data_IF_700871142124
#
_entry.id   IF_700871142124
#
_cell.length_a   1.000
_cell.length_b   1.000
_cell.length_c   1.000
_cell.angle_alpha   90.00
_cell.angle_beta   90.00
_cell.angle_gamma   90.00
#
_symmetry.space_group_name_H-M   'P 1'
#
loop_
_entity.id
_entity.type
_entity.pdbx_description
1 polymer ?
#
# COMPACT_ATOMS: atom_id res chain seq x y z
N UNK A 1 16.91 -14.96 -16.14
CA UNK A 1 16.28 -13.70 -15.79
C UNK A 1 15.26 -13.21 -17.30
N UNK A 2 14.28 -12.73 -17.01
CA UNK A 2 13.80 -11.90 -18.28
C UNK A 2 13.36 -10.58 -17.34
N UNK A 3 13.87 -9.39 -18.17
CA UNK A 3 13.84 -8.44 -18.47
C UNK A 3 12.78 -7.97 -19.09
N UNK A 4 11.80 -7.83 -18.04
CA UNK A 4 10.40 -6.79 -18.33
C UNK A 4 10.40 -5.00 -18.23
N UNK A 5 10.53 -4.44 -18.90
CA UNK A 5 10.02 -3.43 -18.85
C UNK A 5 9.08 -3.02 -18.02
N UNK A 6 8.92 -2.08 -16.49
CA UNK A 6 7.71 -2.39 -15.86
C UNK A 6 7.55 -0.94 -15.52
N UNK A 7 6.19 -0.42 -15.81
CA UNK A 7 5.63 0.71 -15.78
C UNK A 7 5.45 1.07 -14.04
N UNK A 8 5.82 2.22 -13.28
CA UNK A 8 5.86 2.06 -11.75
C UNK A 8 4.27 3.56 -12.08
N UNK A 9 3.55 3.36 -10.55
CA UNK A 9 2.28 3.86 -10.52
C UNK A 9 2.98 5.56 -11.17
N UNK A 10 2.34 5.89 -11.41
CA UNK A 10 2.20 7.81 -12.02
C UNK A 10 2.21 8.87 -11.01
N UNK A 11 1.19 8.45 -10.11
CA UNK A 11 0.93 8.82 -8.73
C UNK A 11 0.91 8.33 -7.69
N UNK A 12 1.16 9.35 -6.44
CA UNK A 12 0.87 8.51 -5.34
C UNK A 12 -0.08 8.33 -4.99
N UNK A 13 -1.45 8.71 -5.55
CA UNK A 13 -2.78 8.24 -5.41
C UNK A 13 -2.85 6.93 -5.84
N UNK A 14 -2.47 6.91 -7.22
CA UNK A 14 -2.24 5.28 -7.96
C UNK A 14 -1.11 4.11 -6.99
N UNK A 15 -0.36 4.69 -6.68
CA UNK A 15 0.51 3.89 -6.09
C UNK A 15 0.07 3.27 -4.34
N UNK A 16 -1.04 4.25 -3.93
CA UNK A 16 -1.61 4.11 -2.59
C UNK A 16 -2.97 2.70 -3.33
N UNK A 17 -3.69 2.84 -4.24
CA UNK A 17 -4.54 1.97 -4.93
C UNK A 17 -4.21 0.39 -5.21
N UNK A 18 -2.66 0.74 -5.55
CA UNK A 18 -1.77 -0.75 -6.00
C UNK A 18 -1.67 -1.28 -4.55
N UNK A 19 -1.23 -0.76 -3.64
CA UNK A 19 -0.99 -1.05 -2.04
C UNK A 19 -2.17 -1.07 -1.70
N UNK A 20 -3.12 -1.15 -1.81
CA UNK A 20 -4.29 -1.55 -1.01
C UNK A 20 -4.67 -2.53 -1.76
N UNK A 21 -4.43 -2.75 -2.93
CA UNK A 21 -5.06 -3.88 -4.05
C UNK A 21 -3.73 -5.30 -3.49
N UNK A 22 -2.79 -4.99 -3.32
CA UNK A 22 -1.80 -5.82 -3.03
C UNK A 22 -1.83 -6.51 -1.26
N UNK A 23 -2.16 -5.54 -0.21
CA UNK A 23 -2.69 -5.94 0.86
C UNK A 23 -4.07 -6.69 0.96
N UNK A 24 -5.11 -6.14 0.24
CA UNK A 24 -6.51 -6.40 0.77
C UNK A 24 -7.04 -8.09 0.03
N UNK A 25 -6.48 -8.15 -1.07
CA UNK A 25 -6.51 -9.36 -2.59
C UNK A 25 -5.76 -10.43 -1.72
N UNK A 26 -4.86 -10.68 -0.46
CA UNK A 26 -4.57 -12.04 -0.34
C UNK A 26 -5.44 -11.96 0.53
N UNK A 27 -5.73 -11.07 2.34
CA UNK A 27 -6.92 -11.19 2.47
C UNK A 27 -8.36 -11.86 2.33
N UNK A 28 -8.48 -11.49 1.32
CA UNK A 28 -10.11 -12.22 0.72
C UNK A 28 -10.01 -13.27 0.01
N UNK A 29 -8.68 -13.42 -0.55
CA UNK A 29 -8.41 -15.07 -0.70
C UNK A 29 -8.09 -16.02 0.45
N UNK A 30 -7.25 -15.22 1.63
CA UNK A 30 -7.51 -16.16 2.51
C UNK A 30 -8.55 -16.40 3.51
N UNK A 31 -9.63 -15.60 3.45
CA UNK A 31 -10.90 -15.58 4.40
C UNK A 31 -12.01 -16.35 3.77
N UNK A 32 -11.81 -16.66 1.93
CA UNK A 32 -12.24 -17.29 0.95
C UNK A 32 -11.81 -19.06 1.23
N UNK A 33 -10.39 -18.65 0.94
CA UNK A 33 -9.74 -20.12 1.14
C UNK A 33 -8.82 -20.98 2.22
N UNK A 34 -9.36 -20.53 3.08
CA UNK A 34 -8.82 -20.73 4.38
C UNK A 34 -9.26 -22.07 4.93
N UNK A 35 -10.55 -22.47 5.03
CA UNK A 35 -10.91 -23.79 5.00
C UNK A 35 -10.72 -24.61 3.94
N UNK A 36 -11.07 -24.13 2.76
CA UNK A 36 -10.76 -24.96 1.68
C UNK A 36 -9.01 -25.62 1.62
N UNK A 37 -8.26 -24.95 1.95
CA UNK A 37 -6.85 -24.88 2.02
C UNK A 37 -6.53 -26.51 3.58
N UNK A 38 -7.30 -26.19 4.64
CA UNK A 38 -7.42 -26.87 5.85
C UNK A 38 -7.59 -28.45 5.34
N UNK A 39 -8.85 -28.20 4.35
CA UNK A 39 -9.46 -29.77 4.23
C UNK A 39 -9.32 -30.27 3.20
N UNK A 40 -7.87 -29.81 2.11
CA UNK A 40 -7.08 -30.00 1.04
C UNK A 40 -6.18 -31.50 1.30
N UNK A 41 -6.09 -32.01 0.28
CA UNK A 41 -5.06 -33.60 0.68
C UNK A 41 -3.70 -33.06 0.53
N UNK A 42 -2.95 -31.84 0.91
CA UNK A 42 -1.54 -31.28 1.11
C UNK A 42 -1.41 -32.30 2.07
N UNK A 43 0.18 -32.11 1.97
CA UNK A 43 0.88 -32.22 3.40
C UNK A 43 0.69 -31.19 4.32
N UNK A 44 0.93 -31.70 5.67
CA UNK A 44 -0.01 -30.93 7.12
C UNK A 44 1.15 -29.74 7.31
N UNK A 45 2.32 -29.87 6.73
CA UNK A 45 2.94 -28.92 7.12
C UNK A 45 3.09 -27.81 6.27
N UNK A 46 2.81 -28.05 4.55
CA UNK A 46 2.72 -26.86 3.87
C UNK A 46 1.02 -26.20 4.11
N UNK A 47 0.08 -27.01 4.85
CA UNK A 47 -1.23 -26.48 4.96
C UNK A 47 -0.74 -25.38 6.49
N UNK A 48 -0.31 -25.54 7.04
CA UNK A 48 0.74 -24.36 8.20
C UNK A 48 1.14 -23.63 8.01
N UNK A 49 1.97 -23.68 6.83
CA UNK A 49 3.22 -23.06 6.17
C UNK A 49 2.24 -21.65 5.65
N UNK A 50 1.03 -22.66 4.72
CA UNK A 50 0.08 -20.86 3.89
C UNK A 50 -0.87 -20.31 4.67
N UNK A 51 -1.71 -21.21 5.57
CA UNK A 51 -2.50 -20.35 6.63
C UNK A 51 -1.89 -20.19 7.60
N UNK A 52 -0.93 -20.19 8.14
CA UNK A 52 -0.15 -19.87 9.50
C UNK A 52 0.65 -18.82 8.95
N UNK A 53 1.76 -18.84 8.38
CA UNK A 53 3.32 -18.26 8.08
C UNK A 53 3.14 -17.75 6.51
N UNK A 54 2.16 -17.54 5.83
CA UNK A 54 2.11 -16.92 4.83
C UNK A 54 1.05 -15.80 4.70
N UNK A 55 -0.37 -16.62 5.20
CA UNK A 55 -1.59 -15.07 4.94
C UNK A 55 -1.50 -14.74 6.22
N UNK A 56 -0.85 -15.83 7.57
CA UNK A 56 -1.01 -14.90 8.69
C UNK A 56 0.08 -14.58 9.13
N UNK A 57 1.09 -14.55 9.72
CA UNK A 57 2.41 -13.78 9.87
C UNK A 57 2.76 -12.64 8.75
N UNK A 58 2.80 -13.21 7.40
CA UNK A 58 3.49 -12.52 6.56
C UNK A 58 2.34 -11.31 6.15
N UNK A 59 0.99 -11.30 5.91
CA UNK A 59 0.71 -10.80 5.29
C UNK A 59 -0.40 -10.11 6.25
N UNK A 60 -0.80 -10.52 7.73
CA UNK A 60 -1.74 -9.73 8.51
C UNK A 60 -0.56 -9.65 9.67
N UNK A 61 -0.03 -10.14 10.48
CA UNK A 61 0.66 -9.73 11.71
C UNK A 61 1.47 -8.83 11.55
N UNK A 62 2.50 -9.10 10.43
CA UNK A 62 3.42 -8.30 10.24
C UNK A 62 3.21 -6.78 9.81
N UNK A 63 1.91 -6.25 9.68
CA UNK A 63 1.49 -5.18 9.83
C UNK A 63 0.89 -4.46 10.49
N UNK A 64 0.31 -5.48 11.48
CA UNK A 64 -0.45 -5.29 12.86
C UNK A 64 0.87 -5.27 13.72
N UNK A 65 1.49 -5.70 13.42
CA UNK A 65 3.29 -5.10 14.39
C UNK A 65 3.65 -4.37 14.31
N UNK A 66 3.83 -4.13 12.84
CA UNK A 66 4.50 -2.64 12.42
C UNK A 66 3.82 -1.76 12.72
N UNK A 67 2.55 -1.32 12.60
CA UNK A 67 1.60 -0.53 12.99
C UNK A 67 1.49 -0.06 13.92
N UNK A 68 0.97 -1.04 15.06
CA UNK A 68 0.26 -1.22 16.65
C UNK A 68 1.43 -0.76 17.16
N UNK A 69 2.96 -1.79 17.21
CA UNK A 69 4.04 -1.66 18.06
C UNK A 69 4.96 -0.15 17.52
N UNK A 70 5.22 -0.20 16.00
CA UNK A 70 5.79 1.24 16.42
C UNK A 70 5.18 2.55 16.81
N UNK A 71 3.86 2.51 15.52
CA UNK A 71 3.13 3.80 15.43
C UNK A 71 1.99 4.01 16.77
N UNK A 72 2.25 2.89 17.32
CA UNK A 72 1.01 3.18 18.88
C UNK A 72 1.79 2.56 19.85
N UNK A 73 1.76 1.45 20.47
CA UNK A 73 2.43 1.15 21.33
C UNK A 73 3.72 1.98 22.10
N UNK A 74 5.02 2.17 21.12
CA UNK A 74 6.00 2.46 21.61
C UNK A 74 6.06 4.11 21.83
N UNK A 75 4.76 5.34 20.95
CA UNK A 75 5.15 6.39 21.85
C UNK A 75 3.93 6.15 22.67
N UNK A 76 2.67 5.50 22.95
CA UNK A 76 1.85 5.49 24.50
C UNK A 76 2.54 5.28 25.44
N UNK A 77 3.71 3.97 25.67
CA UNK A 77 4.61 3.43 26.62
C UNK A 77 5.70 4.93 27.13
N UNK A 78 6.26 5.75 25.73
CA UNK A 78 7.09 7.27 26.27
C UNK A 78 5.81 8.23 27.37
N UNK A 79 4.83 8.26 26.51
CA UNK A 79 3.83 9.19 27.04
C UNK A 79 3.41 8.84 28.17
N UNK A 80 3.34 7.50 28.87
CA UNK A 80 2.94 6.88 30.19
C UNK A 80 4.27 7.26 31.30
N UNK A 81 5.49 6.79 30.62
CA UNK A 81 6.61 7.12 31.27
C UNK A 81 6.93 8.40 31.92
N UNK A 82 6.58 9.60 31.07
CA UNK A 82 6.96 11.09 30.90
C UNK A 82 5.76 11.39 31.85
N UNK A 83 4.63 10.32 32.60
CA UNK A 83 4.15 10.70 33.60
C UNK A 83 4.60 10.46 34.97
N UNK A 84 5.55 9.33 35.23
CA UNK A 84 5.67 8.84 36.19
C UNK A 84 7.05 9.35 36.89
N UNK A 85 6.75 9.90 38.02
CA UNK A 85 8.01 10.61 39.12
C UNK A 85 9.27 10.08 39.15
N UNK A 86 10.76 10.67 38.47
CA UNK A 86 11.49 10.36 38.63
C UNK A 86 12.27 9.83 39.99
N UNK A 87 11.35 9.62 41.51
CA UNK A 87 11.67 8.97 42.35
C UNK A 87 10.85 7.44 42.67
N UNK A 88 9.67 7.23 41.29
CA UNK A 88 8.88 6.10 41.38
C UNK A 88 9.17 5.44 40.47
N UNK A 89 10.33 5.74 39.29
CA UNK A 89 10.76 5.10 37.93
C UNK A 89 11.45 4.02 38.69
N UNK A 90 11.61 3.28 39.85
CA UNK A 90 12.27 2.14 39.95
C UNK A 90 11.90 0.86 39.61
N UNK A 91 10.33 1.09 38.47
CA UNK A 91 9.83 -0.24 37.97
C UNK A 91 9.51 0.40 36.59
N UNK A 92 10.75 -0.43 35.50
CA UNK A 92 10.12 -0.70 33.94
C UNK A 92 10.92 0.46 33.39
N UNK A 93 12.63 0.02 33.60
CA UNK A 93 13.74 0.27 32.24
C UNK A 93 13.37 -1.23 31.92
N UNK A 94 12.42 -1.53 30.83
CA UNK A 94 12.62 -2.78 30.23
C UNK A 94 11.61 -2.32 29.17
N UNK A 95 11.66 -0.91 28.55
CA UNK A 95 12.08 -1.32 26.91
C UNK A 95 13.10 -2.26 26.34
N UNK A 96 12.08 -3.11 25.79
CA UNK A 96 13.34 -4.76 25.35
C UNK A 96 13.92 -3.94 24.19
N UNK A 97 14.85 -3.82 24.29
CA UNK A 97 15.98 -3.59 23.50
C UNK A 97 16.03 -4.12 22.31
N UNK A 98 16.10 -5.67 22.87
CA UNK A 98 15.92 -6.46 21.88
C UNK A 98 14.49 -6.39 20.72
N UNK A 99 13.34 -6.05 21.20
CA UNK A 99 12.27 -6.10 20.23
C UNK A 99 12.47 -4.36 19.16
N UNK A 100 12.89 -3.51 19.96
CA UNK A 100 12.54 -2.26 19.36
C UNK A 100 14.10 -2.22 18.49
N UNK A 101 14.82 -1.98 18.49
CA UNK A 101 16.16 -2.20 17.94
C UNK A 101 16.54 -3.23 17.23
N UNK A 102 16.71 -4.20 17.75
CA UNK A 102 17.56 -5.55 17.36
C UNK A 102 16.48 -6.33 16.25
N UNK A 103 15.38 -6.23 16.97
CA UNK A 103 14.34 -7.37 15.88
C UNK A 103 13.93 -6.32 14.59
N UNK A 104 13.89 -5.31 14.34
CA UNK A 104 13.31 -4.77 13.22
C UNK A 104 15.11 -4.28 12.06
N UNK A 105 15.79 -4.08 13.12
CA UNK A 105 17.28 -3.77 11.93
C UNK A 105 17.49 -5.73 11.98
N UNK A 106 17.32 -6.41 12.57
CA UNK A 106 17.16 -8.14 11.42
C UNK A 106 16.68 -7.71 10.73
N UNK A 107 14.99 -7.87 10.77
CA UNK A 107 14.53 -7.57 9.44
C UNK A 107 15.11 -7.20 8.37
N UNK A 108 15.35 -5.73 8.31
CA UNK A 108 15.76 -4.97 7.39
C UNK A 108 17.16 -5.04 6.89
N UNK A 109 17.53 -5.95 7.47
CA UNK A 109 18.77 -6.65 7.43
C UNK A 109 18.84 -7.33 6.30
N UNK A 110 18.05 -8.42 6.62
CA UNK A 110 17.10 -9.34 5.81
C UNK A 110 17.04 -9.18 4.72
N UNK A 111 15.92 -8.20 4.39
CA UNK A 111 15.15 -7.45 3.25
C UNK A 111 16.27 -7.13 2.34
N UNK A 112 17.64 -6.41 2.90
CA UNK A 112 18.67 -5.65 2.37
C UNK A 112 19.37 -6.47 2.13
N UNK A 113 19.79 -7.57 2.33
CA UNK A 113 20.64 -8.80 1.64
C UNK A 113 20.33 -9.00 0.58
N UNK A 114 18.98 -9.28 0.02
CA UNK A 114 18.51 -9.58 -1.25
C UNK A 114 18.40 -7.95 -2.31
N UNK A 115 18.97 -6.98 -1.68
CA UNK A 115 19.17 -5.86 -2.55
C UNK A 115 20.32 -4.78 -2.07
N UNK A 116 21.61 -5.63 -2.12
CA UNK A 116 22.61 -5.11 -1.93
C UNK A 116 22.63 -3.63 -2.44
N UNK A 117 22.60 -3.05 -3.36
CA UNK A 117 23.09 -1.67 -4.30
C UNK A 117 21.78 -0.43 -3.62
N UNK A 118 21.19 -1.04 -2.63
CA UNK A 118 20.35 0.14 -2.24
C UNK A 118 20.25 0.24 -0.75
N UNK A 119 21.30 0.11 0.03
CA UNK A 119 21.56 -0.40 1.26
C UNK A 119 21.26 1.63 1.78
N UNK A 120 22.13 2.44 1.01
CA UNK A 120 22.26 3.92 1.75
C UNK A 120 20.32 4.41 2.06
N UNK A 121 19.20 3.89 0.96
CA UNK A 121 18.20 3.92 1.30
C UNK A 121 17.30 3.00 2.66
N UNK A 122 18.22 2.40 3.27
CA UNK A 122 17.75 1.54 4.62
C UNK A 122 16.53 2.28 5.32
N UNK A 123 17.08 3.67 6.18
CA UNK A 123 16.32 4.55 6.76
C UNK A 123 15.05 4.89 6.80
N UNK A 124 14.76 5.49 5.64
CA UNK A 124 13.84 5.94 4.95
C UNK A 124 12.85 4.75 4.10
N UNK A 125 13.62 3.80 4.09
CA UNK A 125 12.58 2.32 3.86
C UNK A 125 11.92 1.58 4.82
N UNK A 126 12.73 1.84 5.99
CA UNK A 126 11.72 1.36 7.59
C UNK A 126 11.08 1.97 7.90
N UNK A 127 11.12 4.01 7.65
CA UNK A 127 10.47 4.51 7.75
C UNK A 127 8.97 4.86 7.17
N UNK A 128 9.56 4.36 5.75
CA UNK A 128 8.41 4.22 4.70
C UNK A 128 7.48 2.84 5.06
N UNK A 129 8.10 2.02 5.42
CA UNK A 129 6.71 0.91 5.70
C UNK A 129 6.35 0.74 6.99
N UNK A 130 6.84 1.86 7.93
CA UNK A 130 6.38 2.15 9.18
C UNK A 130 4.75 3.35 9.32
N UNK A 131 5.14 4.27 7.83
CA UNK A 131 4.13 5.08 7.15
C UNK A 131 2.87 3.86 6.58
N UNK A 132 3.36 3.22 5.88
CA UNK A 132 3.11 2.78 4.69
C UNK A 132 2.33 1.72 5.69
N UNK A 133 2.21 1.29 6.92
CA UNK A 133 1.59 0.16 7.98
C UNK A 133 0.34 0.13 7.95
N UNK A 134 -0.01 1.18 8.13
CA UNK A 134 -1.61 2.13 8.41
C UNK A 134 -2.29 2.02 7.38
N UNK A 135 -2.23 1.83 5.52
CA UNK A 135 -2.76 1.83 4.78
C UNK A 135 -2.77 0.41 4.49
N UNK A 136 -1.77 -0.61 4.93
CA UNK A 136 -1.61 -2.01 4.19
C UNK A 136 -2.74 -2.84 5.29
N UNK A 137 -2.49 -2.20 7.20
CA UNK A 137 -3.43 -2.94 7.76
C UNK A 137 -4.86 -2.78 7.81
N UNK A 138 -5.09 -1.26 7.29
CA UNK A 138 -6.25 -1.09 7.18
C UNK A 138 -7.32 -1.57 6.02
N UNK A 139 -6.10 -1.96 4.85
CA UNK A 139 -6.72 -3.04 3.50
C UNK A 139 -6.43 -4.58 4.06
N UNK A 140 -6.01 -4.66 5.00
CA UNK A 140 -5.95 -6.16 5.17
C UNK A 140 -7.35 -6.26 5.81
N UNK A 141 -7.28 -5.64 6.61
CA UNK A 141 -8.69 -5.73 8.00
C UNK A 141 -9.79 -5.59 6.95
N UNK A 142 -10.09 -4.72 6.34
CA UNK A 142 -11.15 -4.56 5.32
C UNK A 142 -11.41 -5.39 4.48
N UNK A 143 -9.89 -6.55 3.31
CA UNK A 143 -10.16 -7.61 3.00
C UNK A 143 -10.67 -8.87 3.58
N UNK A 144 -10.32 -9.11 4.63
CA UNK A 144 -10.61 -10.09 5.77
C UNK A 144 -12.01 -10.02 6.01
N UNK A 145 -12.79 -8.70 6.46
CA UNK A 145 -13.91 -8.42 7.31
C UNK A 145 -14.78 -8.67 5.79
N UNK A 146 -14.72 -9.02 4.60
CA UNK A 146 -15.21 -8.72 3.22
C UNK A 146 -15.94 -7.46 2.64
N UNK A 147 -15.43 -6.19 3.57
CA UNK A 147 -16.37 -4.65 3.66
C UNK A 147 -16.39 -4.84 2.12
N UNK A 148 -17.52 -3.62 2.09
CA UNK A 148 -17.36 -2.73 0.52
C UNK A 148 -16.41 -2.33 -0.44
N UNK A 149 -15.11 -1.68 0.80
CA UNK A 149 -14.06 -1.40 0.35
C UNK A 149 -13.33 -2.54 -0.25
N UNK A 150 -13.09 -3.79 -0.07
CA UNK A 150 -12.59 -4.91 -0.29
C UNK A 150 -12.91 -5.34 -1.80
N UNK A 151 -14.20 -5.37 -2.25
CA UNK A 151 -14.74 -5.73 -3.53
C UNK A 151 -14.18 -4.25 -4.77
N UNK A 152 -14.02 -3.39 -4.35
CA UNK A 152 -13.79 -2.27 -5.22
C UNK A 152 -12.53 -2.42 -5.60
N UNK A 153 -12.43 -2.88 -7.26
CA UNK A 153 -11.14 -2.88 -7.98
C UNK A 153 -10.64 -1.66 -8.61
N UNK A 154 -10.71 -0.31 -8.47
CA UNK A 154 -10.25 1.04 -9.08
C UNK A 154 -8.80 0.53 -9.90
N UNK A 155 -9.13 0.63 -11.05
CA UNK A 155 -7.88 0.70 -12.06
C UNK A 155 -6.56 1.70 -11.66
N UNK A 156 -5.73 1.01 -11.45
CA UNK A 156 -4.20 2.34 -11.26
C UNK A 156 -3.85 2.80 -12.87
N UNK A 157 -4.24 3.80 -12.70
CA UNK A 157 -3.39 4.22 -13.92
C UNK A 157 -1.98 4.31 -13.87
N UNK A 158 -1.67 3.52 -14.91
CA UNK A 158 -0.09 4.04 -15.39
C UNK A 158 0.36 5.10 -16.37
N UNK A 159 1.53 4.83 -16.61
CA UNK A 159 1.82 6.28 -17.35
C UNK A 159 1.18 6.92 -18.26
N UNK A 160 1.22 8.52 -18.16
CA UNK A 160 0.16 9.33 -19.13
C UNK A 160 0.08 10.65 -18.60
N UNK A 161 0.53 11.12 -17.60
CA UNK A 161 0.17 12.69 -16.88
C UNK A 161 2.23 13.27 -17.03
N UNK A 162 2.26 13.52 -17.92
CA UNK A 162 3.64 14.54 -17.96
C UNK A 162 3.61 15.28 -16.54
N UNK A 163 4.44 15.07 -16.09
CA UNK A 163 4.87 15.44 -14.62
C UNK A 163 5.35 17.31 -15.05
N UNK A 164 4.71 18.31 -15.38
CA UNK A 164 5.35 19.97 -15.78
C UNK A 164 5.46 20.20 -14.11
N UNK A 165 7.02 20.40 -14.13
CA UNK A 165 7.81 21.02 -13.22
C UNK A 165 7.64 22.50 -13.25
N UNK A 166 6.57 22.85 -12.57
CA UNK A 166 6.28 24.43 -12.14
C UNK A 166 6.28 24.18 -10.75
N UNK A 167 7.23 24.79 -10.16
CA UNK A 167 6.85 24.82 -8.53
C UNK A 167 5.88 26.01 -8.24
N UNK A 168 4.99 25.82 -8.36
CA UNK A 168 3.89 27.23 -8.08
C UNK A 168 2.96 26.89 -7.21
N UNK A 169 3.07 27.61 -5.62
CA UNK A 169 2.97 27.02 -4.61
C UNK A 169 1.51 27.40 -5.10
N UNK A 170 0.64 27.59 -5.56
CA UNK A 170 -1.07 27.67 -5.61
C UNK A 170 -1.34 26.61 -6.79
N UNK A 171 -0.60 25.88 -7.14
CA UNK A 171 -0.71 24.77 -7.91
C UNK A 171 -0.51 23.38 -7.14
N UNK A 172 0.87 23.72 -5.84
CA UNK A 172 1.24 22.25 -5.28
C UNK A 172 -0.12 22.51 -4.41
N UNK A 173 -0.68 23.63 -3.70
CA UNK A 173 -2.01 23.92 -2.67
C UNK A 173 -3.12 23.20 -3.16
N UNK A 174 -3.36 22.86 -4.90
CA UNK A 174 -4.68 22.23 -5.54
C UNK A 174 -3.82 20.87 -5.63
N UNK A 175 -2.60 20.42 -5.31
CA UNK A 175 -2.47 19.16 -5.80
C UNK A 175 -2.16 17.93 -4.19
N UNK A 176 -2.63 18.85 -2.97
CA UNK A 176 -2.68 18.13 -1.90
C UNK A 176 -3.69 17.50 -2.23
N UNK A 177 -3.78 16.03 -1.62
CA UNK A 177 -4.43 15.19 -1.06
C UNK A 177 -4.58 15.14 0.20
N UNK A 178 -5.98 15.03 0.89
CA UNK A 178 -5.84 14.62 2.12
C UNK A 178 -6.20 13.75 3.09
N UNK A 179 -5.36 13.07 3.77
CA UNK A 179 -5.34 11.74 3.95
C UNK A 179 -5.67 11.78 6.03
N UNK A 180 -6.90 11.61 6.20
CA UNK A 180 -7.33 12.22 7.31
C UNK A 180 -6.24 10.93 8.94
N UNK A 181 -6.13 9.47 8.36
CA UNK A 181 -6.25 8.49 9.25
C UNK A 181 -4.42 8.36 9.40
N UNK A 182 -3.78 8.70 8.57
CA UNK A 182 -2.35 9.01 8.80
C UNK A 182 -1.86 10.05 9.08
N UNK A 183 -2.46 11.66 9.19
CA UNK A 183 -1.99 12.67 9.57
C UNK A 183 -2.30 12.60 11.42
N UNK A 184 -3.67 12.12 11.60
CA UNK A 184 -3.69 11.46 12.87
C UNK A 184 -2.72 10.68 14.06
N UNK A 185 -2.28 10.09 13.06
CA UNK A 185 -0.89 9.44 13.54
C UNK A 185 -0.08 10.27 13.60
N UNK A 186 0.44 11.13 12.20
CA UNK A 186 1.86 12.09 12.06
C UNK A 186 1.49 12.97 13.58
N UNK A 187 0.37 13.69 13.63
CA UNK A 187 0.05 14.92 14.62
C UNK A 187 0.45 14.20 15.86
N UNK A 188 -0.01 12.86 16.43
CA UNK A 188 0.58 12.14 17.43
C UNK A 188 2.21 11.78 17.63
N UNK A 189 2.52 11.33 16.83
CA UNK A 189 3.91 11.26 16.81
C UNK A 189 4.33 12.32 17.07
N UNK A 190 4.53 13.59 16.31
CA UNK A 190 5.61 15.01 16.91
C UNK A 190 5.08 15.27 17.96
N UNK A 191 3.36 15.41 18.87
CA UNK A 191 3.16 15.75 19.66
C UNK A 191 4.31 14.81 20.86
N UNK A 192 3.69 13.57 20.63
CA UNK A 192 4.83 13.00 21.35
C UNK A 192 6.93 12.54 21.63
N UNK A 193 7.15 13.49 20.25
CA UNK A 193 8.47 13.64 20.58
C UNK A 193 8.68 14.97 21.28
N UNK A 194 7.70 16.10 20.71
CA UNK A 194 7.70 17.03 21.66
C UNK A 194 7.62 17.43 23.10
N UNK A 195 6.39 16.34 23.80
CA UNK A 195 6.32 15.93 24.85
C UNK A 195 7.60 15.19 25.34
N UNK A 196 7.98 14.00 25.00
CA UNK A 196 9.04 13.26 25.24
C UNK A 196 10.31 14.52 25.09
N UNK A 197 10.34 15.32 24.69
CA UNK A 197 11.94 15.99 24.78
C UNK A 197 11.62 17.08 25.99
N UNK A 198 10.74 17.85 26.45
CA UNK A 198 10.32 18.70 27.42
C UNK A 198 10.36 17.46 28.76
N UNK A 199 9.68 16.37 29.05
CA UNK A 199 10.45 15.60 30.10
C UNK A 199 11.65 15.13 30.12
N UNK A 200 12.14 15.50 29.25
CA UNK A 200 13.60 14.39 29.36
C UNK A 200 13.73 13.43 28.86
N UNK A 201 13.02 12.89 27.99
CA UNK A 201 13.15 11.36 27.62
C UNK A 201 14.56 11.13 26.47
N UNK A 202 15.17 10.04 26.33
CA UNK A 202 16.29 9.68 25.51
C UNK A 202 16.05 10.75 24.54
N UNK A 203 17.34 11.59 23.92
CA UNK A 203 17.25 12.26 22.51
C UNK A 203 16.30 11.26 21.42
N UNK A 204 16.99 10.06 21.28
CA UNK A 204 17.14 8.87 20.10
C UNK A 204 15.60 8.70 19.98
N UNK A 205 14.63 8.94 20.93
CA UNK A 205 13.41 8.54 21.00
C UNK A 205 12.77 9.85 20.39
N UNK A 206 13.07 11.45 20.87
CA UNK A 206 12.37 12.32 20.40
C UNK A 206 12.85 12.33 19.05
N UNK A 207 13.86 12.11 18.46
CA UNK A 207 14.84 12.37 16.90
C UNK A 207 13.88 10.79 15.91
N UNK A 208 13.54 10.16 17.14
CA UNK A 208 12.75 8.91 15.61
C UNK A 208 11.40 9.50 15.50
N UNK A 209 10.84 10.18 17.03
CA UNK A 209 9.36 10.10 16.72
C UNK A 209 9.04 11.41 15.87
N UNK A 210 9.97 12.29 15.86
CA UNK A 210 9.79 13.76 15.15
C UNK A 210 9.81 13.53 13.62
N UNK A 211 10.58 12.65 13.28
CA UNK A 211 11.24 12.06 12.13
C UNK A 211 9.77 11.29 11.54
N UNK A 212 9.60 10.16 12.37
CA UNK A 212 8.95 9.57 11.86
C UNK A 212 7.52 10.42 11.84
N UNK A 213 6.97 10.79 12.38
CA UNK A 213 5.82 11.87 12.47
C UNK A 213 5.31 12.91 11.30
N UNK A 214 6.99 13.39 10.68
CA UNK A 214 6.92 14.41 9.75
C UNK A 214 6.75 13.63 8.78
N UNK A 215 7.38 12.42 8.25
CA UNK A 215 7.02 11.29 6.69
C UNK A 215 5.76 10.88 7.13
N UNK A 216 4.73 10.73 7.76
CA UNK A 216 3.03 10.04 8.39
C UNK A 216 2.64 11.73 7.83
N UNK A 217 3.25 12.92 8.05
CA UNK A 217 2.29 14.32 7.44
C UNK A 217 2.89 14.50 6.77
N UNK A 218 4.23 13.99 5.51
CA UNK A 218 4.42 14.01 4.04
C UNK A 218 3.35 13.44 3.14
N UNK A 219 3.50 12.23 3.81
CA UNK A 219 2.27 10.94 3.45
C UNK A 219 0.83 11.37 3.02
N UNK A 220 0.52 12.19 4.55
CA UNK A 220 -0.91 11.85 4.77
C UNK A 220 -1.23 13.34 3.98
N UNK A 221 -0.20 14.72 3.43
CA UNK A 221 -1.01 15.82 2.59
C UNK A 221 -0.46 15.39 0.93
N UNK A 222 0.02 14.36 0.77
CA UNK A 222 0.35 14.00 -0.41
C UNK A 222 1.62 14.83 -1.08
N UNK A 223 2.43 15.54 -0.22
CA UNK A 223 3.57 16.39 -0.66
C UNK A 223 4.67 15.60 -0.99
N UNK A 224 4.33 14.37 -1.52
CA UNK A 224 5.62 13.73 -1.80
C UNK A 224 5.91 13.75 -3.78
N UNK A 225 4.05 14.08 -3.72
CA UNK A 225 3.93 13.91 -5.55
C UNK A 225 4.13 16.02 -5.90
N UNK A 226 3.53 16.72 -4.55
CA UNK A 226 3.89 18.11 -4.91
C UNK A 226 5.14 18.58 -4.72
N UNK A 227 6.24 17.89 -4.09
CA UNK A 227 8.26 18.43 -4.54
C UNK A 227 8.46 17.06 -5.30
N UNK A 228 7.78 16.90 -6.25
CA UNK A 228 8.23 15.99 -7.41
C UNK A 228 9.41 14.76 -6.64
N UNK A 229 8.78 14.00 -5.66
CA UNK A 229 10.29 13.36 -4.92
C UNK A 229 10.04 12.02 -6.01
N UNK A 230 9.98 11.82 -6.60
CA UNK A 230 9.88 10.76 -7.47
C UNK A 230 11.21 10.36 -8.15
N UNK A 231 11.79 9.48 -8.13
CA UNK A 231 13.31 9.61 -8.97
C UNK A 231 12.98 9.18 -10.43
N UNK A 232 14.17 9.96 -10.84
CA UNK A 232 14.05 10.10 -12.32
C UNK A 232 13.11 8.92 -13.10
N UNK A 233 12.54 8.57 -13.76
CA UNK A 233 12.08 7.28 -14.50
C UNK A 233 13.46 6.63 -14.61
N UNK A 234 13.17 5.16 -14.59
CA UNK A 234 14.60 4.52 -15.32
C UNK A 234 14.58 4.58 -16.57
N UNK A 235 13.93 4.82 -17.21
CA UNK A 235 13.99 5.19 -18.96
C UNK A 235 15.77 6.21 -18.98
N UNK A 236 15.17 7.69 -17.97
CA UNK A 236 16.20 8.72 -18.21
C UNK A 236 16.87 8.12 -17.14
N UNK A 237 17.24 7.34 -16.15
CA UNK A 237 18.38 6.91 -15.19
C UNK A 237 19.45 5.85 -16.89
N UNK A 238 18.97 4.89 -17.09
CA UNK A 238 19.34 4.50 -18.35
C UNK A 238 20.09 5.01 -19.63
N UNK A 239 19.58 6.59 -19.85
CA UNK A 239 19.95 7.29 -20.97
C UNK A 239 18.97 6.40 -22.12
N UNK A 240 18.23 6.07 -22.13
CA UNK A 240 17.02 5.61 -22.92
C UNK A 240 16.36 7.19 -23.74
N UNK A 241 16.47 7.57 -24.72
CA UNK A 241 15.41 8.63 -25.36
C UNK A 241 14.26 8.34 -25.26
N UNK A 242 13.35 9.67 -24.42
CA UNK A 242 12.05 9.47 -24.00
C UNK A 242 11.47 9.55 -25.51
N UNK A 243 10.43 8.45 -25.75
CA UNK A 243 9.87 8.33 -27.13
C UNK A 243 9.45 9.79 -27.30
N UNK A 244 9.93 9.66 -28.77
CA UNK A 244 9.04 11.10 -29.07
C UNK A 244 7.71 11.61 -29.03
N UNK A 245 7.19 12.87 -28.47
CA UNK A 245 5.73 13.15 -27.85
C UNK A 245 4.88 13.16 -29.17
N UNK A 246 4.03 11.85 -29.28
CA UNK A 246 3.36 11.64 -30.50
C UNK A 246 2.80 10.18 -30.55
N UNK A 247 3.10 9.40 -30.07
CA UNK A 247 2.36 8.16 -30.35
C UNK A 247 1.73 7.84 -28.87
N UNK A 248 0.53 8.28 -28.77
CA UNK A 248 -0.52 7.47 -28.01
C UNK A 248 -0.44 6.36 -28.75
N UNK A 249 -0.34 5.13 -27.94
CA UNK A 249 -0.27 4.35 -27.80
C UNK A 249 -1.94 3.50 -27.65
N UNK A 250 -2.78 4.06 -29.05
CA UNK A 250 -4.38 3.81 -29.06
C UNK A 250 -4.65 2.67 -27.94
N UNK A 251 -5.47 2.36 -26.79
CA UNK A 251 -5.71 1.65 -26.21
C UNK A 251 -6.76 0.50 -27.27
N UNK A 252 -5.75 -0.84 -27.25
CA UNK A 252 -6.22 -1.68 -28.29
C UNK A 252 -8.08 -2.16 -27.88
N UNK A 253 -8.67 -1.13 -28.86
CA UNK A 253 -10.36 -1.48 -29.09
C UNK A 253 -10.59 -2.69 -28.22
N UNK A 254 -11.39 -2.43 -27.13
CA UNK A 254 -11.93 -4.08 -26.74
C UNK A 254 -12.50 -4.85 -28.01
N UNK A 255 -12.18 -5.78 -28.32
CA UNK A 255 -12.37 -6.64 -28.70
C UNK A 255 -14.10 -7.47 -27.91
N UNK A 256 -15.13 -6.52 -28.97
CA UNK A 256 -16.24 -7.24 -28.12
C UNK A 256 -16.11 -8.63 -28.55
N UNK A 257 -16.10 -9.66 -27.58
CA UNK A 257 -16.23 -11.30 -27.58
C UNK A 257 -17.30 -11.14 -29.22
N UNK A 258 -16.92 -12.00 -30.08
CA UNK A 258 -17.09 -11.99 -32.11
C UNK A 258 -18.46 -13.54 -31.30
N UNK A 259 -18.39 -14.09 -29.85
CA UNK A 259 -19.69 -15.24 -29.87
C UNK A 259 -21.03 -13.96 -29.64
N UNK A 260 -20.57 -12.46 -28.93
CA UNK A 260 -22.05 -11.83 -28.65
C UNK A 260 -23.17 -11.65 -30.11
N UNK A 261 -22.07 -10.94 -30.96
CA UNK A 261 -22.68 -10.73 -32.08
C UNK A 261 -23.23 -11.38 -33.27
N UNK A 262 -22.73 -12.88 -32.94
CA UNK A 262 -23.08 -14.10 -33.48
C UNK A 262 -24.75 -14.28 -33.37
N UNK A 263 -24.68 -14.19 -31.92
CA UNK A 263 -25.94 -14.76 -30.84
C UNK A 263 -27.02 -14.03 -31.00
N UNK A 264 -26.94 -12.18 -31.38
CA UNK A 264 -27.70 -11.46 -31.41
C UNK A 264 -28.11 -11.54 -33.06
N UNK A 265 -27.47 -12.03 -33.84
CA UNK A 265 -28.16 -11.92 -35.65
C UNK A 265 -28.44 -12.57 -35.73
N UNK A 266 -28.24 -14.08 -35.28
CA UNK A 266 -28.72 -15.24 -34.95
C UNK A 266 -30.04 -15.61 -34.65
N UNK A 267 -30.82 -14.51 -33.62
CA UNK A 267 -32.00 -14.40 -32.40
C UNK A 267 -32.81 -13.37 -33.38
N UNK A 268 -32.13 -12.35 -34.39
CA UNK A 268 -32.90 -10.98 -35.16
C UNK A 268 -33.24 -12.23 -36.36
N UNK A 269 -32.55 -12.92 -37.01
CA UNK A 269 -33.26 -13.89 -37.88
C UNK A 269 -33.89 -14.43 -37.89
N UNK A 270 -33.58 -15.28 -36.64
CA UNK A 270 -34.68 -16.18 -36.40
C UNK A 270 -36.65 -15.11 -36.24
N UNK A 271 -36.45 -14.45 -35.73
CA UNK A 271 -37.72 -13.18 -35.34
C UNK A 271 -38.15 -12.88 -36.68
N UNK A 272 -37.72 -12.52 -37.55
CA UNK A 272 -37.86 -12.14 -38.96
C UNK A 272 -38.32 -13.19 -39.40
N UNK A 273 -37.91 -14.62 -39.52
CA UNK A 273 -38.58 -15.94 -40.02
C UNK A 273 -39.86 -15.92 -39.19
N UNK A 274 -40.57 -16.07 -38.19
CA UNK A 274 -41.44 -16.30 -36.96
C UNK A 274 -42.40 -15.08 -37.65
N UNK A 275 -42.04 -13.95 -38.00
CA UNK A 275 -42.78 -12.86 -38.44
C UNK A 275 -43.22 -13.31 -39.95
N UNK A 276 -42.84 -13.55 -40.66
CA UNK A 276 -43.00 -14.09 -42.26
C UNK A 276 -43.98 -15.34 -42.04
N UNK A 277 -43.59 -16.04 -41.61
CA UNK A 277 -44.27 -17.59 -41.54
C UNK A 277 -45.78 -17.01 -40.98
N UNK A 278 -45.93 -15.91 -39.62
CA UNK A 278 -46.94 -15.50 -39.45
C UNK A 278 -48.28 -14.76 -40.11
N UNK A 279 -47.24 -13.97 -41.02
CA UNK A 279 -48.29 -13.11 -42.61
C UNK A 279 -48.62 -13.56 -43.57
N UNK A 280 -48.00 -15.00 -43.87
CA UNK A 280 -48.23 -16.10 -44.94
C UNK A 280 -49.56 -16.99 -44.70
N UNK A 281 -49.98 -17.31 -43.16
CA UNK A 281 -51.20 -17.87 -42.49
C UNK A 281 -52.30 -17.02 -42.67
N UNK A 282 -52.30 -15.80 -42.38
CA UNK A 282 -53.75 -14.82 -42.43
C UNK A 282 -54.30 -14.00 -43.65
N UNK A 283 -53.61 -14.62 -45.14
CA UNK A 283 -53.81 -13.97 -46.24
C UNK A 283 -54.90 -15.40 -46.97
#
# INVERSE_FOLDING_TARGET
DIICPNEIPSDYKAYRKQQRRWSCGPMQLWAAARQSVSDSSLPPLHKAYLNIFFFGVRMLATNVISFTFYSVLVPMILLVYATEDLETAVHHRFMPWWAIVWLPLLVTMTTMAFSVNSFHYMILYVMYENAMSILKLGASLEGLLGLKGAMTWTVTQKLGKQAESSMDLQKILKMIDFFPRELVVGLFLISSAVYGHYVGASWVFTVYFATQGTIFIIFSLSLVEAFNLQPPSEAKLLGLEEATPGEELQPIAKQQPKRAKKRRAKQKRSLEIDEADEEDEEG
#
